data_IF_535394331471
#
_entry.id   IF_535394331471
#
_cell.length_a   1.000
_cell.length_b   1.000
_cell.length_c   1.000
_cell.angle_alpha   90.00
_cell.angle_beta   90.00
_cell.angle_gamma   90.00
#
_symmetry.space_group_name_H-M   'P 1'
#
loop_
_entity.id
_entity.type
_entity.pdbx_description
1 polymer ?
#
# COMPACT_ATOMS: atom_id res chain seq x y z
N UNK A 1 -17.76 54.41 -12.95
CA UNK A 1 -17.59 53.05 -12.49
C UNK A 1 -16.50 52.91 -13.41
N UNK A 2 -15.16 52.37 -12.85
CA UNK A 2 -14.61 51.78 -13.08
C UNK A 2 -14.11 50.50 -12.59
N UNK A 3 -14.48 49.44 -13.03
CA UNK A 3 -13.97 47.99 -12.54
C UNK A 3 -12.68 47.40 -13.10
N UNK A 4 -12.20 47.77 -11.57
CA UNK A 4 -10.33 47.02 -11.10
C UNK A 4 -10.42 45.75 -11.19
N UNK A 5 -10.42 44.92 -12.31
CA UNK A 5 -8.99 43.95 -12.50
C UNK A 5 -8.25 43.57 -11.84
N UNK A 6 -8.37 42.55 -10.78
CA UNK A 6 -7.31 42.58 -9.45
C UNK A 6 -6.17 41.60 -11.10
N UNK A 7 -5.11 41.88 -10.96
CA UNK A 7 -3.87 40.86 -11.57
C UNK A 7 -3.25 40.00 -11.16
N UNK A 8 -4.13 38.70 -10.99
CA UNK A 8 -3.35 37.51 -9.82
C UNK A 8 -2.05 37.73 -10.23
N UNK A 9 -1.11 37.31 -9.49
CA UNK A 9 0.36 37.86 -9.47
C UNK A 9 0.58 35.96 -10.13
N UNK A 10 1.28 35.60 -11.64
CA UNK A 10 1.46 34.51 -11.80
C UNK A 10 2.38 33.46 -10.94
N UNK A 11 1.54 31.85 -10.28
CA UNK A 11 2.14 31.33 -9.50
C UNK A 11 3.58 30.70 -9.51
N UNK A 12 4.67 30.94 -8.59
CA UNK A 12 5.92 30.37 -8.48
C UNK A 12 5.85 29.51 -8.07
N UNK A 13 6.98 28.68 -8.74
CA UNK A 13 6.72 26.95 -9.07
C UNK A 13 8.56 26.67 -8.36
N UNK A 14 7.84 25.48 -7.38
CA UNK A 14 9.71 25.62 -6.55
C UNK A 14 9.85 23.85 -6.32
N UNK A 15 11.46 23.39 -6.98
CA UNK A 15 11.67 22.48 -6.77
C UNK A 15 11.55 21.35 -5.64
N UNK A 16 11.41 20.53 -5.81
CA UNK A 16 10.86 19.61 -4.56
C UNK A 16 12.14 18.52 -3.70
N UNK A 17 13.70 19.07 -4.24
CA UNK A 17 14.38 18.52 -4.01
C UNK A 17 15.23 19.58 -3.24
N UNK A 18 15.33 20.82 -4.09
CA UNK A 18 16.41 21.92 -3.29
C UNK A 18 15.49 23.13 -3.22
N UNK A 19 14.41 23.26 -2.93
CA UNK A 19 13.30 24.20 -3.17
C UNK A 19 13.38 25.52 -3.85
N UNK A 20 14.11 25.84 -4.82
CA UNK A 20 14.71 26.27 -5.92
C UNK A 20 13.50 27.18 -6.65
N UNK A 21 13.17 28.32 -6.63
CA UNK A 21 12.08 28.97 -7.04
C UNK A 21 11.99 29.26 -8.86
N UNK A 22 10.78 29.03 -9.27
CA UNK A 22 10.87 29.04 -10.56
C UNK A 22 9.53 29.47 -11.46
N UNK A 23 9.85 30.59 -12.53
CA UNK A 23 8.34 31.01 -13.35
C UNK A 23 7.80 30.00 -13.68
N UNK A 24 8.26 29.00 -14.35
CA UNK A 24 7.47 28.04 -15.74
C UNK A 24 8.02 26.67 -15.18
N UNK A 25 6.57 26.17 -15.37
CA UNK A 25 6.75 24.76 -15.13
C UNK A 25 7.70 23.77 -15.89
N UNK A 26 8.16 23.73 -17.36
CA UNK A 26 8.70 23.13 -18.14
C UNK A 26 10.22 23.12 -17.56
N UNK A 27 10.35 24.89 -16.59
CA UNK A 27 12.04 25.04 -16.36
C UNK A 27 12.40 24.07 -14.70
N UNK A 28 11.05 24.57 -14.26
CA UNK A 28 11.06 23.37 -12.55
C UNK A 28 11.39 21.47 -13.15
N UNK A 29 10.61 21.31 -14.26
CA UNK A 29 10.78 19.85 -14.69
C UNK A 29 12.24 19.28 -14.88
N UNK A 30 13.08 20.44 -16.04
CA UNK A 30 14.45 20.64 -16.41
C UNK A 30 14.72 20.28 -15.31
N UNK A 31 15.15 20.97 -14.62
CA UNK A 31 15.96 21.62 -13.03
C UNK A 31 15.94 20.22 -12.03
N UNK A 32 14.54 19.40 -11.88
CA UNK A 32 14.62 18.10 -11.00
C UNK A 32 15.26 17.11 -11.56
N UNK A 33 15.05 17.02 -12.75
CA UNK A 33 15.23 15.76 -13.46
C UNK A 33 16.91 15.80 -13.80
N UNK A 34 17.94 16.82 -13.83
CA UNK A 34 19.02 17.49 -13.65
C UNK A 34 19.67 17.01 -12.39
N UNK A 35 18.98 17.74 -10.84
CA UNK A 35 19.21 17.26 -9.58
C UNK A 35 19.15 16.27 -9.20
N UNK A 36 18.26 15.14 -9.91
CA UNK A 36 17.55 13.96 -9.74
C UNK A 36 18.83 12.93 -10.83
N UNK A 37 19.60 13.31 -11.66
CA UNK A 37 20.02 12.66 -12.32
C UNK A 37 21.36 12.78 -11.80
N UNK A 38 22.00 13.96 -11.43
CA UNK A 38 23.50 14.08 -10.48
C UNK A 38 23.35 13.51 -9.39
N UNK A 39 22.01 13.49 -8.41
CA UNK A 39 22.37 12.52 -7.28
C UNK A 39 22.51 10.80 -7.13
N UNK A 40 21.52 10.25 -8.32
CA UNK A 40 22.22 9.06 -8.88
C UNK A 40 22.60 8.16 -9.99
N UNK A 41 23.70 9.18 -10.13
CA UNK A 41 25.12 9.50 -10.87
C UNK A 41 25.83 8.11 -10.35
N UNK A 42 25.07 6.57 -10.25
CA UNK A 42 26.23 5.43 -10.78
C UNK A 42 25.09 4.21 -10.99
N UNK A 43 25.32 3.68 -12.15
CA UNK A 43 24.66 2.29 -12.43
C UNK A 43 23.13 2.26 -13.11
N UNK A 44 22.20 3.18 -13.47
CA UNK A 44 21.01 3.13 -14.51
C UNK A 44 20.87 3.99 -15.16
N UNK A 45 20.02 3.02 -16.63
CA UNK A 45 19.84 3.79 -17.56
C UNK A 45 18.70 4.94 -17.79
N UNK A 46 19.07 5.81 -18.26
CA UNK A 46 18.21 7.06 -18.78
C UNK A 46 16.89 6.92 -18.85
N UNK A 47 16.39 6.13 -19.40
CA UNK A 47 15.10 5.66 -19.82
C UNK A 47 14.36 5.08 -18.87
N UNK A 48 14.14 4.16 -18.27
CA UNK A 48 14.12 4.22 -17.20
C UNK A 48 13.71 5.07 -15.59
N UNK A 49 14.89 6.00 -15.67
CA UNK A 49 14.85 7.06 -14.96
C UNK A 49 13.66 8.14 -15.25
N UNK A 50 13.66 8.42 -16.91
CA UNK A 50 12.51 9.33 -17.11
C UNK A 50 11.14 8.90 -16.75
N UNK A 51 10.76 7.70 -16.95
CA UNK A 51 9.57 6.80 -16.75
C UNK A 51 9.41 6.75 -14.52
N UNK A 52 10.44 6.88 -14.16
CA UNK A 52 10.08 6.68 -12.85
C UNK A 52 10.22 8.30 -12.15
N UNK A 53 10.64 9.44 -12.89
CA UNK A 53 10.74 10.59 -12.77
C UNK A 53 9.29 11.36 -13.38
N UNK A 54 8.58 10.67 -14.17
CA UNK A 54 7.01 10.83 -14.82
C UNK A 54 6.00 10.27 -13.53
N UNK A 55 6.57 9.00 -13.56
CA UNK A 55 4.98 8.62 -12.63
C UNK A 55 5.12 9.49 -11.05
N UNK A 56 6.51 9.85 -10.54
CA UNK A 56 6.98 10.71 -9.60
C UNK A 56 5.84 11.78 -9.01
N UNK A 57 5.83 12.17 -10.72
CA UNK A 57 5.54 13.89 -10.90
C UNK A 57 4.10 13.62 -11.06
N UNK A 58 3.59 12.77 -11.65
CA UNK A 58 1.84 12.52 -11.62
C UNK A 58 1.26 12.49 -10.26
N UNK A 59 2.24 11.52 -9.71
CA UNK A 59 1.61 11.59 -8.05
C UNK A 59 1.56 13.14 -7.25
N UNK A 60 3.17 13.69 -7.18
CA UNK A 60 3.04 14.96 -6.63
C UNK A 60 2.36 16.20 -7.15
N UNK A 61 2.07 15.92 -8.50
CA UNK A 61 1.64 17.00 -8.93
C UNK A 61 -0.56 17.21 -8.46
N UNK A 62 -0.72 15.99 -8.61
CA UNK A 62 -1.91 15.85 -7.59
C UNK A 62 -2.22 16.11 -6.10
N UNK A 63 -1.26 15.47 -5.44
CA UNK A 63 -1.16 15.75 -4.15
C UNK A 63 -1.16 17.31 -3.49
N UNK A 64 -0.43 18.27 -4.69
CA UNK A 64 -0.26 19.45 -4.31
C UNK A 64 -2.16 19.78 -5.06
N UNK A 65 -2.32 19.85 -5.31
CA UNK A 65 -3.76 20.02 -5.93
C UNK A 65 -4.28 20.01 -5.25
N UNK A 66 -4.63 18.88 -4.24
CA UNK A 66 -5.55 18.13 -3.39
C UNK A 66 -5.30 18.84 -1.99
N UNK A 67 -3.78 19.24 -1.99
CA UNK A 67 -3.96 19.79 -0.78
C UNK A 67 -4.26 21.30 -0.71
N UNK A 68 -4.10 21.92 -2.16
CA UNK A 68 -5.02 23.40 -2.20
C UNK A 68 -6.13 23.74 -2.37
N UNK A 69 -6.95 22.48 -2.88
CA UNK A 69 -8.19 22.46 -2.64
C UNK A 69 -8.78 22.19 -1.29
N UNK A 70 -7.97 21.49 -0.20
CA UNK A 70 -8.76 21.82 0.88
C UNK A 70 -8.00 22.82 1.72
N UNK A 71 -7.41 23.72 1.62
CA UNK A 71 -6.76 25.14 1.78
C UNK A 71 -8.37 26.18 1.84
N UNK A 72 -8.87 26.09 1.24
CA UNK A 72 -10.56 26.49 1.10
C UNK A 72 -11.19 26.46 2.35
N UNK A 73 -10.93 24.87 2.74
CA UNK A 73 -11.81 23.86 3.53
C UNK A 73 -10.83 23.99 5.19
N UNK A 74 -10.31 24.59 5.46
CA UNK A 74 -9.62 24.62 6.99
C UNK A 74 -8.86 23.47 7.54
N UNK A 75 -7.97 22.84 6.41
CA UNK A 75 -7.10 22.23 7.26
C UNK A 75 -5.82 22.54 7.23
N UNK A 76 -5.31 22.90 8.24
CA UNK A 76 -4.01 23.39 8.97
C UNK A 76 -3.34 22.34 8.67
N UNK A 77 -2.65 22.05 7.23
CA UNK A 77 -1.36 20.88 7.03
C UNK A 77 -0.34 21.28 7.25
N UNK A 78 0.29 21.63 8.27
CA UNK A 78 1.81 22.40 8.17
C UNK A 78 2.71 21.08 8.35
N UNK A 79 2.82 20.48 7.46
CA UNK A 79 3.60 19.47 6.99
C UNK A 79 5.22 20.08 6.28
N UNK A 80 5.82 20.05 7.39
CA UNK A 80 7.51 20.52 6.82
C UNK A 80 7.77 18.97 7.52
N UNK A 81 9.14 18.15 7.13
CA UNK A 81 9.62 16.77 7.92
C UNK A 81 9.10 15.65 7.25
N UNK A 82 10.46 14.91 6.54
CA UNK A 82 11.08 13.89 5.82
C UNK A 82 10.49 12.45 5.44
N UNK A 83 10.46 12.56 4.42
CA UNK A 83 9.58 11.55 3.45
C UNK A 83 10.47 9.82 3.53
N UNK A 84 11.36 10.07 4.49
CA UNK A 84 11.75 8.69 5.17
C UNK A 84 11.73 7.38 5.09
N UNK A 85 10.27 7.17 4.93
CA UNK A 85 10.04 5.69 4.82
C UNK A 85 10.59 5.12 3.91
N UNK A 86 11.09 6.05 2.45
CA UNK A 86 11.02 5.93 0.89
C UNK A 86 12.37 6.52 0.71
N UNK A 87 13.60 6.19 1.58
CA UNK A 87 14.89 6.91 0.96
C UNK A 87 15.26 6.14 -0.36
N UNK A 88 15.53 7.12 -1.50
CA UNK A 88 16.65 6.45 -2.44
C UNK A 88 17.71 5.20 -1.56
N UNK A 89 17.34 4.25 -1.45
CA UNK A 89 18.93 3.26 -1.01
C UNK A 89 19.93 3.69 -2.39
N UNK A 90 20.89 4.52 -1.66
CA UNK A 90 22.07 4.45 -2.51
C UNK A 90 23.29 3.60 -2.45
N UNK A 91 23.49 2.54 -1.67
CA UNK A 91 24.54 1.48 -1.25
C UNK A 91 24.21 0.00 -1.61
N UNK A 92 23.14 -0.49 -2.06
CA UNK A 92 22.98 -1.47 -2.40
C UNK A 92 23.10 -2.00 -4.20
N UNK A 93 23.96 -2.74 -4.28
CA UNK A 93 24.13 -3.52 -5.48
C UNK A 93 22.75 -3.65 -6.49
N UNK A 94 22.18 -3.02 -7.32
CA UNK A 94 21.07 -3.26 -7.57
C UNK A 94 20.75 -4.77 -7.82
N UNK A 95 19.87 -5.46 -7.76
CA UNK A 95 18.80 -6.04 -8.27
C UNK A 95 18.22 -5.56 -9.42
N UNK A 96 18.87 -5.41 -10.62
CA UNK A 96 18.39 -4.97 -11.73
C UNK A 96 17.32 -5.91 -12.18
N UNK A 97 15.84 -5.50 -11.65
CA UNK A 97 14.67 -6.15 -12.27
C UNK A 97 14.87 -5.61 -13.82
N UNK A 98 15.09 -6.45 -15.07
CA UNK A 98 15.12 -6.08 -16.52
C UNK A 98 13.29 -6.10 -16.84
N UNK A 99 12.88 -4.65 -17.02
CA UNK A 99 11.43 -4.50 -17.37
C UNK A 99 11.22 -4.56 -19.13
N UNK A 100 11.64 -5.80 -19.39
CA UNK A 100 11.22 -6.20 -20.88
C UNK A 100 9.88 -6.78 -20.53
N UNK A 101 9.01 -7.62 -22.15
CA UNK A 101 8.14 -7.79 -22.56
C UNK A 101 7.41 -8.95 -21.49
N UNK A 102 6.35 -8.65 -20.57
CA UNK A 102 6.16 -9.50 -19.82
C UNK A 102 5.86 -11.24 -20.48
N UNK A 103 6.02 -11.50 -19.87
CA UNK A 103 5.96 -13.29 -20.16
C UNK A 103 5.04 -13.83 -20.37
N UNK A 104 4.25 -14.60 -21.21
CA UNK A 104 2.80 -15.27 -20.82
C UNK A 104 2.58 -16.02 -19.39
N UNK A 105 3.67 -16.63 -18.66
CA UNK A 105 3.42 -17.07 -17.18
C UNK A 105 3.32 -15.79 -16.40
N UNK A 106 3.97 -14.39 -16.53
CA UNK A 106 4.08 -13.42 -15.51
C UNK A 106 2.36 -12.31 -15.99
N UNK A 107 1.56 -13.14 -17.07
CA UNK A 107 0.46 -12.72 -17.24
C UNK A 107 -0.47 -13.57 -16.65
N UNK A 108 0.10 -14.42 -16.85
CA UNK A 108 -1.16 -16.01 -15.68
C UNK A 108 -1.09 -15.78 -14.31
N UNK A 109 0.27 -15.59 -13.21
CA UNK A 109 0.05 -15.20 -12.29
C UNK A 109 -0.51 -13.95 -12.01
N UNK A 110 -0.52 -12.75 -12.65
CA UNK A 110 -1.56 -11.77 -12.52
C UNK A 110 -2.79 -11.69 -12.44
N UNK A 111 -3.25 -12.44 -13.31
CA UNK A 111 -4.59 -12.66 -13.27
C UNK A 111 -4.90 -13.78 -12.12
N UNK A 112 -3.89 -14.80 -11.35
CA UNK A 112 -4.36 -15.23 -10.49
C UNK A 112 -3.98 -14.41 -9.28
N UNK A 113 -3.17 -13.58 -9.13
CA UNK A 113 -3.26 -12.16 -8.09
C UNK A 113 -4.84 -11.38 -8.11
N UNK A 114 -5.26 -11.32 -9.03
CA UNK A 114 -6.72 -10.22 -9.47
C UNK A 114 -7.82 -11.27 -9.07
N UNK A 115 -7.78 -12.34 -9.50
CA UNK A 115 -9.11 -13.74 -9.07
C UNK A 115 -8.86 -13.62 -7.55
N UNK A 116 -7.38 -13.60 -6.70
CA UNK A 116 -7.83 -14.17 -5.02
C UNK A 116 -8.07 -13.00 -4.83
N UNK A 117 -7.86 -11.60 -5.17
CA UNK A 117 -8.61 -10.43 -4.66
C UNK A 117 -9.95 -9.90 -4.99
N UNK A 118 -10.09 -10.30 -5.88
CA UNK A 118 -11.42 -10.33 -6.46
C UNK A 118 -12.81 -10.43 -5.37
N UNK A 119 -12.75 -11.55 -4.67
CA UNK A 119 -13.83 -11.82 -3.59
C UNK A 119 -13.64 -10.84 -2.43
N UNK A 120 -12.46 -10.16 -1.80
CA UNK A 120 -12.00 -9.45 -0.68
C UNK A 120 -13.25 -8.16 -0.09
N UNK A 121 -14.19 -7.82 -1.34
CA UNK A 121 -14.99 -7.16 -1.03
C UNK A 121 -16.24 -7.84 -0.49
N UNK A 122 -16.52 -8.87 -1.11
CA UNK A 122 -17.50 -10.23 0.13
C UNK A 122 -17.37 -10.06 1.01
N UNK A 123 -15.71 -10.58 0.98
CA UNK A 123 -15.25 -11.05 2.16
C UNK A 123 -15.53 -9.85 3.44
N UNK A 124 -15.11 -8.98 2.97
CA UNK A 124 -15.60 -7.84 4.07
C UNK A 124 -16.96 -6.87 4.59
N UNK A 125 -17.86 -8.30 3.85
CA UNK A 125 -19.14 -8.31 4.81
C UNK A 125 -19.43 -8.68 6.03
N UNK A 126 -18.64 -9.61 6.77
CA UNK A 126 -18.92 -9.87 7.64
C UNK A 126 -17.25 -10.26 8.75
N UNK A 127 -17.50 -10.07 9.76
CA UNK A 127 -16.47 -9.85 10.66
C UNK A 127 -15.39 -11.10 10.68
N UNK A 128 -16.35 -12.35 10.59
CA UNK A 128 -15.67 -13.76 10.22
C UNK A 128 -15.04 -14.45 9.46
N UNK A 129 -14.64 -13.56 8.09
CA UNK A 129 -15.01 -13.72 6.79
C UNK A 129 -13.89 -12.50 6.37
N UNK A 130 -13.60 -11.66 7.05
CA UNK A 130 -12.45 -10.80 6.74
C UNK A 130 -11.52 -10.76 5.76
N UNK A 131 -11.01 -10.57 4.59
CA UNK A 131 -9.57 -10.23 3.87
C UNK A 131 -8.29 -10.44 4.86
N UNK A 132 -7.34 -10.96 4.59
CA UNK A 132 -5.99 -11.53 5.05
C UNK A 132 -5.30 -10.54 5.50
N UNK A 133 -5.81 -9.47 5.37
CA UNK A 133 -5.11 -8.60 6.03
C UNK A 133 -5.82 -7.49 7.10
N UNK A 134 -6.78 -8.33 7.69
CA UNK A 134 -8.06 -7.33 8.49
C UNK A 134 -8.06 -8.73 9.68
N UNK A 135 -7.52 -8.43 10.69
CA UNK A 135 -7.62 -9.48 11.46
C UNK A 135 -9.32 -9.56 12.60
N UNK A 136 -10.08 -10.57 12.83
CA UNK A 136 -11.37 -9.72 13.13
C UNK A 136 -11.41 -9.90 14.54
N UNK A 137 -10.23 -9.70 15.53
CA UNK A 137 -9.95 -9.42 16.40
C UNK A 137 -9.36 -8.05 17.17
N UNK A 138 -8.72 -7.40 15.11
CA UNK A 138 -8.46 -6.00 15.52
C UNK A 138 -9.18 -5.26 16.60
N UNK A 139 -9.24 -4.12 17.46
CA UNK A 139 -9.48 -3.47 18.39
C UNK A 139 -9.35 -2.32 18.30
N UNK A 140 -10.46 -1.39 18.90
CA UNK A 140 -9.71 -0.23 19.47
C UNK A 140 -9.57 -0.25 20.84
N UNK A 141 -9.04 0.79 20.86
CA UNK A 141 -8.12 0.28 21.95
C UNK A 141 -9.02 0.64 23.14
N UNK A 142 -9.14 -0.89 24.06
CA UNK A 142 -9.95 -0.97 25.08
C UNK A 142 -10.82 -1.27 25.37
N UNK A 143 -11.82 -1.61 23.68
CA UNK A 143 -12.59 -2.35 23.65
C UNK A 143 -12.70 -3.30 22.68
N UNK A 144 -13.47 -4.02 23.08
CA UNK A 144 -13.82 -5.44 22.20
C UNK A 144 -14.99 -5.03 20.83
N UNK A 145 -14.86 -3.84 20.65
CA UNK A 145 -15.60 -2.98 19.19
C UNK A 145 -14.38 -3.69 18.39
N UNK A 146 -15.48 -3.54 16.91
CA UNK A 146 -14.31 -3.22 15.64
C UNK A 146 -13.95 -1.84 15.51
N UNK A 147 -12.95 -1.30 14.76
CA UNK A 147 -12.67 0.29 14.93
C UNK A 147 -13.49 0.80 13.98
N UNK A 148 -14.21 2.04 14.07
CA UNK A 148 -15.60 2.66 13.56
C UNK A 148 -15.14 2.37 12.11
N UNK A 149 -13.68 2.91 10.91
CA UNK A 149 -13.11 3.09 9.72
C UNK A 149 -13.84 1.56 9.42
N UNK A 150 -13.76 0.71 10.26
CA UNK A 150 -14.12 -1.03 9.67
C UNK A 150 -15.21 -1.15 9.56
N UNK A 151 -16.09 -0.57 10.95
CA UNK A 151 -17.76 -0.72 10.93
C UNK A 151 -18.48 -0.32 9.43
N UNK A 152 -17.67 0.91 9.39
CA UNK A 152 -18.08 1.48 7.97
C UNK A 152 -17.81 0.84 6.70
N UNK A 153 -16.84 0.54 6.71
CA UNK A 153 -16.17 0.10 5.83
C UNK A 153 -16.83 -1.64 5.20
N UNK A 154 -17.54 -2.15 6.20
CA UNK A 154 -17.65 -3.43 6.74
C UNK A 154 -19.44 -3.09 5.83
N UNK A 155 -20.16 -1.63 6.39
CA UNK A 155 -21.49 -0.98 5.90
C UNK A 155 -21.54 -1.22 4.22
N UNK A 156 -20.53 -0.34 4.37
CA UNK A 156 -20.30 0.05 2.58
C UNK A 156 -19.78 -1.18 1.38
N UNK A 157 -19.31 -2.33 2.19
CA UNK A 157 -19.11 -3.78 1.79
C UNK A 157 -20.30 -4.62 1.46
N UNK A 158 -21.43 -4.62 1.88
CA UNK A 158 -22.66 -5.09 1.85
C UNK A 158 -23.66 -4.10 0.79
N UNK A 159 -23.34 -2.05 0.75
CA UNK A 159 -23.95 -1.62 0.33
C UNK A 159 -23.37 -1.71 -1.50
N UNK A 160 -22.27 -2.06 -1.66
CA UNK A 160 -21.44 -2.48 -2.49
C UNK A 160 -21.58 -3.61 -3.55
N UNK A 161 -22.22 -4.67 -2.85
CA UNK A 161 -22.45 -6.18 -3.16
C UNK A 161 -24.02 -5.84 -3.43
N UNK A 162 -25.06 -5.48 -2.92
CA UNK A 162 -26.30 -5.39 -2.91
C UNK A 162 -26.87 -3.93 -3.98
N UNK A 163 -25.68 -3.63 -4.65
CA UNK A 163 -25.86 -2.34 -5.59
C UNK A 163 -25.89 -3.15 -6.51
N UNK A 164 -27.44 -1.44 -7.39
CA UNK A 164 -27.78 -1.97 -8.37
C UNK A 164 -27.47 -0.74 -9.82
N UNK A 165 -27.94 -0.71 -11.24
CA UNK A 165 -27.46 -0.05 -11.65
C UNK A 165 -28.11 1.86 -11.15
N UNK A 166 -29.12 1.60 -10.69
CA UNK A 166 -30.05 2.89 -10.17
C UNK A 166 -28.85 3.25 -8.86
N UNK A 167 -28.80 2.12 -8.28
CA UNK A 167 -27.96 2.60 -6.49
C UNK A 167 -26.28 2.93 -7.08
N UNK A 168 -26.48 2.31 -7.77
CA UNK A 168 -24.25 2.42 -7.98
C UNK A 168 -23.41 4.23 -8.07
N UNK A 169 -24.35 4.91 -8.38
CA UNK A 169 -23.55 6.43 -8.29
C UNK A 169 -23.88 6.90 -6.54
N UNK A 170 -24.53 6.79 -5.67
CA UNK A 170 -24.99 6.92 -4.77
C UNK A 170 -24.00 5.71 -4.27
N UNK A 171 -23.51 4.42 -4.27
CA UNK A 171 -22.66 3.73 -3.63
C UNK A 171 -21.11 4.42 -3.83
N UNK A 172 -20.87 4.62 -4.95
CA UNK A 172 -19.44 5.61 -5.08
C UNK A 172 -19.12 6.86 -4.37
N UNK A 173 -20.64 7.76 -4.36
CA UNK A 173 -20.91 9.33 -3.35
C UNK A 173 -20.50 8.61 -2.11
N UNK A 174 -20.71 7.49 -1.39
CA UNK A 174 -20.75 6.56 -0.01
C UNK A 174 -19.67 6.76 0.27
N UNK A 175 -18.80 6.30 -0.62
CA UNK A 175 -17.21 5.61 -0.76
C UNK A 175 -16.73 6.62 -0.44
N UNK A 176 -16.92 7.73 -1.32
CA UNK A 176 -16.36 8.80 -1.67
C UNK A 176 -15.83 9.28 -0.28
N UNK A 177 -16.97 10.07 0.23
CA UNK A 177 -17.59 10.74 1.53
C UNK A 177 -16.98 10.07 2.65
N UNK A 178 -17.01 8.46 3.02
CA UNK A 178 -16.17 7.71 3.62
C UNK A 178 -14.89 8.10 3.59
N UNK A 179 -13.76 7.79 2.62
CA UNK A 179 -12.44 8.71 2.17
C UNK A 179 -12.44 9.61 2.54
N UNK A 180 -13.13 10.76 2.38
CA UNK A 180 -12.67 12.19 3.00
C UNK A 180 -12.87 12.14 4.27
N UNK A 181 -14.10 11.83 5.15
CA UNK A 181 -14.36 11.43 6.40
C UNK A 181 -13.27 10.70 7.10
N UNK A 182 -12.20 9.86 6.69
CA UNK A 182 -11.24 9.06 6.94
C UNK A 182 -9.98 10.11 7.32
N UNK A 183 -9.77 10.98 6.08
CA UNK A 183 -8.82 12.32 6.06
C UNK A 183 -9.22 13.18 6.85
N UNK A 184 -10.09 13.88 7.41
CA UNK A 184 -11.19 14.76 8.28
C UNK A 184 -10.66 14.66 9.71
N UNK A 185 -10.55 13.18 9.62
CA UNK A 185 -10.43 12.52 11.57
C UNK A 185 -9.29 11.82 11.40
N UNK A 186 -8.32 12.19 10.67
CA UNK A 186 -6.76 11.24 10.79
C UNK A 186 -6.16 11.97 11.25
N UNK A 187 -5.94 12.96 11.63
CA UNK A 187 -5.04 13.30 12.96
C UNK A 187 -5.58 13.47 14.31
N UNK A 188 -6.94 12.98 14.51
CA UNK A 188 -7.34 12.42 16.03
C UNK A 188 -7.15 11.04 15.84
N UNK A 189 -7.11 10.17 15.07
CA UNK A 189 -6.91 8.85 15.03
C UNK A 189 -5.36 8.61 15.91
N UNK A 190 -5.96 7.11 16.70
CA UNK A 190 -5.44 6.42 17.57
C UNK A 190 -4.26 5.51 16.48
N UNK A 191 -3.25 4.76 16.61
CA UNK A 191 -2.20 4.04 16.02
C UNK A 191 -3.65 2.47 15.59
N UNK A 192 -4.37 2.17 16.17
CA UNK A 192 -5.47 1.06 16.00
C UNK A 192 -6.62 1.70 15.04
N UNK A 193 -6.70 3.04 15.14
CA UNK A 193 -7.76 3.81 14.34
C UNK A 193 -7.14 4.27 12.98
N UNK A 194 -6.23 4.58 12.49
CA UNK A 194 -5.33 4.66 11.61
C UNK A 194 -4.85 3.44 11.24
N UNK A 195 -4.41 2.39 11.67
CA UNK A 195 -4.26 0.89 10.63
C UNK A 195 -6.18 0.35 10.05
N UNK A 196 -6.73 0.91 10.76
CA UNK A 196 -8.03 0.27 10.61
C UNK A 196 -8.93 1.21 9.44
N UNK A 197 -8.26 2.68 9.62
CA UNK A 197 -8.27 3.39 8.18
C UNK A 197 -7.29 3.04 6.96
N UNK A 198 -6.54 2.81 7.14
CA UNK A 198 -5.49 1.87 5.90
C UNK A 198 -6.23 0.92 5.82
N UNK A 199 -6.49 0.39 6.32
CA UNK A 199 -7.33 -1.00 5.55
C UNK A 199 -8.46 -0.97 4.77
N UNK A 200 -9.06 0.16 5.46
CA UNK A 200 -10.65 0.53 4.50
C UNK A 200 -10.07 1.30 3.62
N UNK A 201 -9.42 2.13 3.57
CA UNK A 201 -9.19 2.79 2.59
C UNK A 201 -8.34 1.55 1.37
N UNK A 202 -7.53 0.77 1.48
CA UNK A 202 -6.96 -0.02 0.71
C UNK A 202 -8.18 -1.08 -0.06
N UNK A 203 -9.35 -1.43 1.07
CA UNK A 203 -10.73 -2.12 0.79
C UNK A 203 -11.25 -1.37 -0.35
N UNK A 204 -11.56 0.56 -0.41
CA UNK A 204 -11.87 0.69 -1.31
C UNK A 204 -11.37 0.57 -2.90
N UNK A 205 -9.69 0.87 -2.82
CA UNK A 205 -9.28 0.66 -4.08
C UNK A 205 -9.36 -0.54 -4.48
N UNK A 206 -9.91 -1.79 -3.46
CA UNK A 206 -9.74 -3.18 -4.00
C UNK A 206 -11.22 -3.11 -4.87
N UNK A 207 -12.66 -2.43 -4.02
CA UNK A 207 -13.69 -2.27 -5.08
C UNK A 207 -13.22 -1.73 -6.12
N UNK A 208 -12.92 -0.45 -6.22
CA UNK A 208 -12.60 0.30 -7.14
C UNK A 208 -11.78 -0.69 -8.44
N UNK A 209 -10.65 -1.36 -8.10
CA UNK A 209 -10.47 -2.26 -9.25
C UNK A 209 -10.98 -3.55 -9.59
N UNK A 210 -11.90 -4.07 -8.64
CA UNK A 210 -12.93 -4.76 -9.41
C UNK A 210 -14.09 -4.88 -9.64
N UNK A 211 -14.37 -3.53 -9.88
CA UNK A 211 -16.06 -2.32 -10.72
C UNK A 211 -15.41 -2.49 -12.04
N UNK A 212 -16.11 -3.05 -12.83
CA UNK A 212 -15.76 -3.38 -14.44
C UNK A 212 -16.36 -2.29 -15.32
N UNK A 213 -16.39 -1.11 -14.78
CA UNK A 213 -17.64 0.02 -15.01
C UNK A 213 -16.61 0.64 -15.42
N UNK A 214 -16.45 1.69 -16.71
CA UNK A 214 -15.73 2.80 -16.57
C UNK A 214 -16.00 3.88 -15.94
N UNK A 215 -15.20 4.51 -15.04
CA UNK A 215 -15.48 5.35 -14.32
C UNK A 215 -14.22 6.52 -14.83
N UNK A 216 -14.45 7.59 -14.28
CA UNK A 216 -13.70 8.61 -14.30
C UNK A 216 -11.92 8.63 -14.06
N UNK A 217 -11.34 8.71 -14.75
CA UNK A 217 -10.16 8.01 -14.61
C UNK A 217 -9.53 9.53 -13.51
N UNK A 218 -10.06 10.52 -13.35
CA UNK A 218 -9.83 11.91 -11.96
C UNK A 218 -9.98 11.08 -10.70
N UNK A 219 -11.24 10.08 -10.72
CA UNK A 219 -11.37 9.73 -9.61
C UNK A 219 -10.81 8.46 -8.81
N UNK A 220 -10.12 8.04 -10.07
CA UNK A 220 -9.34 6.77 -9.81
C UNK A 220 -7.71 6.84 -8.71
N UNK A 221 -7.60 8.47 -9.34
CA UNK A 221 -6.14 8.96 -8.70
C UNK A 221 -6.34 9.61 -7.73
N UNK A 222 -7.23 10.37 -7.56
CA UNK A 222 -7.89 10.95 -5.93
C UNK A 222 -7.93 9.77 -4.66
N UNK A 223 -8.28 8.63 -5.38
CA UNK A 223 -8.41 7.30 -3.88
C UNK A 223 -7.16 7.19 -3.68
N UNK A 224 -6.21 6.43 -5.16
CA UNK A 224 -5.15 6.42 -4.76
C UNK A 224 -4.23 7.74 -3.45
N UNK A 225 -4.43 8.67 -3.86
CA UNK A 225 -3.88 10.18 -3.11
C UNK A 225 -4.50 9.66 -1.40
N UNK A 226 -5.50 9.56 -1.47
CA UNK A 226 -6.39 9.94 -0.21
C UNK A 226 -5.80 8.39 0.43
N UNK A 227 -5.42 7.47 0.10
CA UNK A 227 -4.91 5.98 0.28
C UNK A 227 -3.38 6.35 0.96
N UNK A 228 -2.87 6.83 0.31
CA UNK A 228 -1.00 8.10 0.31
C UNK A 228 -1.38 8.42 1.80
N UNK A 229 -2.27 9.77 1.67
CA UNK A 229 -2.10 10.48 2.88
C UNK A 229 -2.34 9.52 3.88
N UNK A 230 -3.43 8.28 4.44
CA UNK A 230 -3.72 7.75 5.57
C UNK A 230 -2.40 6.65 5.84
N UNK A 231 -2.16 5.96 4.32
CA UNK A 231 -0.57 5.41 4.50
C UNK A 231 0.44 6.18 5.72
N UNK A 232 0.80 6.88 5.33
CA UNK A 232 1.55 8.19 5.69
C UNK A 232 1.19 7.87 7.15
N UNK A 233 0.12 8.80 7.71
CA UNK A 233 -0.03 8.71 8.69
C UNK A 233 0.22 7.60 9.68
N UNK A 234 -0.58 6.14 9.22
CA UNK A 234 -0.18 4.82 10.26
C UNK A 234 1.26 4.40 10.18
N UNK A 235 1.90 4.90 9.18
CA UNK A 235 3.45 4.58 9.61
C UNK A 235 3.85 5.35 10.35
N UNK A 236 3.50 6.90 10.33
CA UNK A 236 3.62 7.83 11.83
C UNK A 236 3.86 7.14 13.33
N UNK A 237 2.44 6.89 13.21
CA UNK A 237 1.38 6.10 14.77
C UNK A 237 2.07 4.77 14.81
N UNK A 238 2.35 4.61 13.85
CA UNK A 238 3.07 2.74 13.91
C UNK A 238 4.25 2.53 14.25
N UNK A 239 5.35 3.82 14.70
CA UNK A 239 6.92 3.26 15.09
C UNK A 239 7.58 1.99 13.91
N UNK A 240 7.52 1.41 14.88
CA UNK A 240 8.68 -0.21 14.28
C UNK A 240 8.09 -0.55 13.10
N UNK A 241 6.16 -1.13 13.54
CA UNK A 241 5.63 -2.08 13.21
C UNK A 241 5.50 -2.34 11.67
N UNK A 242 5.77 -1.24 11.07
CA UNK A 242 6.03 -1.61 9.23
C UNK A 242 7.77 -1.82 8.76
N UNK A 243 8.63 -1.72 9.97
CA UNK A 243 9.84 -1.41 9.63
C UNK A 243 10.46 -3.21 10.20
N UNK A 244 9.76 -3.65 11.16
CA UNK A 244 11.43 -4.40 11.98
C UNK A 244 10.61 -5.94 12.21
N UNK A 245 11.31 -6.33 11.72
CA UNK A 245 10.91 -8.42 12.19
C UNK A 245 11.12 -8.15 13.79
N UNK A 246 10.21 -8.56 14.25
CA UNK A 246 9.87 -8.21 15.90
C UNK A 246 11.37 -9.78 16.15
N UNK A 247 11.81 -8.80 17.50
CA UNK A 247 12.42 -9.80 18.05
C UNK A 247 11.53 -10.91 18.82
N UNK A 248 12.32 -11.80 19.09
CA UNK A 248 11.77 -13.10 19.57
C UNK A 248 11.40 -12.83 21.23
N UNK A 249 10.72 -11.98 21.76
CA UNK A 249 10.58 -11.49 23.19
C UNK A 249 9.61 -12.65 24.15
N UNK A 250 9.56 -13.17 24.84
CA UNK A 250 8.30 -14.46 25.69
C UNK A 250 7.03 -13.47 26.44
N UNK A 251 7.43 -12.17 26.30
CA UNK A 251 6.36 -11.34 26.65
C UNK A 251 5.13 -10.36 26.19
N UNK A 252 5.06 -11.23 25.07
CA UNK A 252 3.92 -10.62 24.02
C UNK A 252 2.96 -10.59 24.15
N UNK A 253 1.98 -9.33 24.12
CA UNK A 253 -0.01 -9.30 24.23
C UNK A 253 -0.29 -9.59 22.75
N UNK A 254 -0.94 -10.52 22.83
CA UNK A 254 -1.42 -11.04 21.28
C UNK A 254 -2.12 -10.13 20.59
N UNK A 255 -2.59 -8.59 21.03
CA UNK A 255 -3.58 -7.78 20.97
C UNK A 255 -2.09 -6.71 19.64
N UNK A 256 -1.18 -6.70 20.62
CA UNK A 256 0.06 -6.33 19.54
C UNK A 256 1.12 -6.97 18.90
N UNK A 257 0.92 -8.45 18.70
CA UNK A 257 1.07 -8.83 17.87
C UNK A 257 0.23 -8.75 16.65
N UNK A 258 -1.09 -8.71 16.88
CA UNK A 258 -2.21 -9.07 15.65
C UNK A 258 -2.19 -7.40 14.98
N UNK A 259 -1.62 -5.89 15.87
CA UNK A 259 -1.35 -4.94 15.32
C UNK A 259 -0.26 -4.84 14.30
N UNK A 260 0.98 -5.18 14.66
CA UNK A 260 1.89 -5.49 13.69
C UNK A 260 1.83 -6.54 12.77
N UNK A 261 1.11 -7.72 12.91
CA UNK A 261 0.82 -8.74 11.61
C UNK A 261 -0.05 -8.18 10.77
N UNK A 262 -1.29 -7.35 10.97
CA UNK A 262 -2.06 -6.68 10.47
C UNK A 262 -1.49 -5.87 9.33
N UNK A 263 -0.17 -4.67 10.12
CA UNK A 263 0.51 -3.55 9.24
C UNK A 263 0.99 -4.90 8.62
N UNK A 264 2.37 -5.73 8.25
CA UNK A 264 2.62 -6.13 7.41
C UNK A 264 1.89 -7.07 6.23
N UNK A 265 0.60 -7.67 6.37
CA UNK A 265 -0.25 -8.04 5.85
C UNK A 265 -1.00 -6.70 5.03
N UNK A 266 -1.09 -5.90 5.55
CA UNK A 266 -1.32 -4.97 4.09
C UNK A 266 -0.36 -4.51 2.99
N UNK A 267 0.98 -4.27 4.15
CA UNK A 267 2.24 -3.93 2.77
C UNK A 267 2.08 -4.86 1.80
N UNK A 268 1.83 -6.20 2.32
CA UNK A 268 1.98 -7.23 1.05
C UNK A 268 0.98 -6.99 -0.20
N UNK A 269 -0.12 -6.96 0.52
CA UNK A 269 -1.62 -6.67 -0.36
C UNK A 269 -1.72 -5.34 -1.07
N UNK A 270 -1.29 -4.43 -0.47
CA UNK A 270 -0.81 -3.29 -1.44
C UNK A 270 0.49 -3.22 -2.83
N UNK A 271 1.16 -4.10 -2.26
CA UNK A 271 2.83 -4.66 -2.91
C UNK A 271 1.86 -5.67 -3.83
N UNK A 272 1.33 -6.31 -4.24
CA UNK A 272 1.05 -7.45 -5.02
C UNK A 272 -0.07 -6.56 -5.66
N UNK A 273 -0.85 -5.74 -5.89
CA UNK A 273 -2.03 -4.81 -6.42
C UNK A 273 -1.19 -4.22 -7.19
N UNK A 274 -0.28 -3.12 -6.69
CA UNK A 274 1.20 -2.55 -7.16
C UNK A 274 2.02 -3.13 -8.02
N UNK A 275 2.32 -4.22 -8.17
CA UNK A 275 3.27 -5.07 -8.98
C UNK A 275 2.11 -5.53 -10.03
N UNK A 276 0.97 -6.32 -10.25
CA UNK A 276 0.11 -6.36 -11.10
C UNK A 276 0.11 -5.04 -11.53
N UNK A 277 -0.13 -4.01 -11.03
CA UNK A 277 -0.80 -2.64 -12.28
C UNK A 277 0.32 -2.23 -12.96
N UNK A 278 1.50 -2.04 -12.33
CA UNK A 278 2.97 -2.04 -12.77
C UNK A 278 2.87 -2.49 -14.32
N UNK A 279 2.93 -3.98 -13.99
CA UNK A 279 3.15 -5.12 -14.61
C UNK A 279 2.25 -4.89 -15.96
N UNK A 280 0.85 -4.38 -15.56
CA UNK A 280 -0.54 -4.51 -16.82
C UNK A 280 -0.13 -3.18 -17.41
N UNK A 281 0.45 -2.13 -16.83
CA UNK A 281 0.77 -0.74 -17.42
C UNK A 281 2.63 -0.74 -17.99
N UNK A 282 3.40 -1.83 -17.91
CA UNK A 282 4.48 -1.65 -18.52
C UNK A 282 5.62 -0.81 -17.88
N UNK A 283 4.83 -0.29 -16.80
CA UNK A 283 5.70 -0.04 -15.42
C UNK A 283 6.82 -0.60 -14.74
N UNK A 284 8.01 0.05 -14.45
CA UNK A 284 8.96 -0.67 -13.19
C UNK A 284 7.91 -0.67 -11.59
N UNK A 285 8.15 -1.55 -11.57
CA UNK A 285 8.11 -1.68 -10.03
C UNK A 285 9.32 -1.92 -8.74
N UNK A 286 9.52 -0.25 -8.88
CA UNK A 286 10.11 -0.58 -7.72
C UNK A 286 10.18 -0.88 -6.45
N UNK A 287 8.34 -1.24 -6.08
CA UNK A 287 8.50 -1.86 -4.53
C UNK A 287 9.09 -2.97 -4.24
N UNK A 288 9.22 -4.28 -5.10
CA UNK A 288 10.16 -5.36 -4.67
C UNK A 288 11.39 -4.68 -4.47
N UNK A 289 12.58 -4.09 -4.65
CA UNK A 289 13.45 -3.55 -4.22
C UNK A 289 12.96 -2.85 -2.52
N UNK A 290 12.34 -2.00 -2.67
CA UNK A 290 11.94 -1.50 -1.48
C UNK A 290 11.81 -2.61 -0.50
N UNK A 291 10.91 -3.51 -0.43
CA UNK A 291 10.32 -4.45 -0.03
C UNK A 291 11.40 -5.75 0.16
N UNK A 292 12.19 -6.15 -0.25
CA UNK A 292 13.12 -7.49 -0.16
C UNK A 292 13.55 -7.36 0.88
N UNK A 293 13.92 -6.91 1.72
CA UNK A 293 14.43 -6.72 3.15
C UNK A 293 13.11 -6.72 4.51
N UNK A 294 11.87 -7.03 3.83
CA UNK A 294 10.81 -6.82 4.68
C UNK A 294 10.57 -8.15 4.94
N UNK A 295 9.91 -8.95 6.23
CA UNK A 295 9.48 -9.60 6.90
C UNK A 295 8.16 -10.37 5.94
N UNK A 296 8.01 -11.55 5.83
CA UNK A 296 6.88 -12.39 5.10
C UNK A 296 5.92 -12.32 5.72
N UNK A 297 4.92 -12.80 5.58
CA UNK A 297 3.27 -12.95 6.83
C UNK A 297 3.64 -14.28 7.82
N UNK A 298 3.12 -14.15 9.10
CA UNK A 298 2.73 -15.09 9.80
C UNK A 298 2.27 -16.38 9.12
N UNK A 299 2.31 -17.43 9.63
CA UNK A 299 1.48 -18.94 9.45
C UNK A 299 -0.22 -18.51 9.08
N UNK A 300 -0.78 -19.39 8.71
CA UNK A 300 -2.01 -19.02 8.36
C UNK A 300 -2.53 -19.56 10.05
N UNK A 301 -2.26 -20.55 10.54
CA UNK A 301 -2.26 -21.01 12.41
C UNK A 301 -2.49 -20.23 13.06
N UNK A 302 -1.39 -18.95 12.83
CA UNK A 302 -0.89 -17.92 13.86
C UNK A 302 -2.00 -16.73 13.32
N UNK A 303 -2.14 -16.38 12.05
CA UNK A 303 -3.15 -15.79 12.14
C UNK A 303 -4.73 -15.86 12.08
N UNK A 304 -5.19 -17.35 11.87
CA UNK A 304 -6.55 -17.41 12.56
C UNK A 304 -6.44 -18.01 13.52
N UNK A 305 -6.25 -18.04 14.33
CA UNK A 305 -6.37 -17.85 16.03
C UNK A 305 -7.25 -16.87 16.90
N UNK A 306 -8.03 -18.08 17.36
CA UNK A 306 -9.45 -17.55 17.60
C UNK A 306 -9.18 -16.74 19.05
N UNK A 307 -8.10 -16.86 19.87
CA UNK A 307 -7.61 -16.34 21.40
C UNK A 307 -6.41 -16.50 21.03
N UNK A 308 -5.73 -15.55 22.21
CA UNK A 308 -4.64 -15.46 22.96
C UNK A 308 -3.98 -17.25 22.91
N UNK A 309 -4.80 -17.65 23.58
CA UNK A 309 -4.02 -19.18 24.27
C UNK A 309 -4.01 -20.07 22.68
N UNK A 310 -4.70 -20.24 21.93
CA UNK A 310 -4.21 -20.85 20.46
C UNK A 310 -3.04 -20.31 19.80
N UNK A 311 -2.94 -18.68 19.68
CA UNK A 311 -1.98 -17.73 19.30
C UNK A 311 -0.82 -18.31 19.82
N UNK A 312 -0.26 -18.23 21.15
CA UNK A 312 1.04 -18.46 21.81
C UNK A 312 1.11 -19.84 21.60
N UNK A 313 0.35 -20.94 21.26
CA UNK A 313 0.52 -22.03 21.04
C UNK A 313 1.27 -22.44 19.32
N UNK A 314 0.40 -22.10 18.85
CA UNK A 314 0.64 -21.68 16.98
C UNK A 314 2.35 -20.86 16.87
N UNK A 315 2.47 -19.98 17.78
CA UNK A 315 3.63 -18.75 17.55
C UNK A 315 4.66 -19.71 17.95
N UNK A 316 4.65 -20.55 19.45
CA UNK A 316 5.50 -21.29 19.95
C UNK A 316 6.30 -22.19 18.55
N UNK A 317 5.29 -23.04 17.78
CA UNK A 317 5.63 -24.12 17.10
C UNK A 317 6.02 -23.56 16.03
N UNK A 318 5.49 -22.17 15.64
CA UNK A 318 6.04 -21.17 14.18
C UNK A 318 7.91 -21.19 14.54
N UNK A 319 7.91 -20.90 15.78
CA UNK A 319 9.06 -20.48 16.28
C UNK A 319 10.01 -21.79 16.21
N UNK A 320 10.13 -22.72 16.12
CA UNK A 320 10.74 -24.13 16.16
C UNK A 320 11.15 -24.68 14.87
N UNK A 321 10.01 -24.18 14.05
CA UNK A 321 10.16 -24.21 12.64
C UNK A 321 10.86 -23.59 11.65
N UNK A 322 10.96 -22.27 12.21
CA UNK A 322 11.15 -20.99 11.73
C UNK A 322 12.44 -20.50 11.32
N UNK A 323 13.20 -21.95 10.54
CA UNK A 323 15.06 -21.87 10.05
C UNK A 323 14.89 -21.55 8.71
N UNK A 324 14.36 -21.14 7.81
CA UNK A 324 14.38 -21.13 6.70
C UNK A 324 14.09 -20.13 5.48
N UNK A 325 12.41 -19.36 4.98
CA UNK A 325 12.58 -18.02 4.99
C UNK A 325 11.83 -17.03 5.77
N UNK A 326 12.17 -15.87 5.82
CA UNK A 326 11.58 -15.15 7.14
C UNK A 326 11.97 -13.85 6.53
N UNK A 327 12.46 -13.61 4.95
CA UNK A 327 12.40 -12.36 4.41
C UNK A 327 11.51 -12.35 2.98
N UNK A 328 11.35 -11.33 2.06
CA UNK A 328 10.64 -11.90 0.82
C UNK A 328 11.87 -12.09 -0.05
N UNK A 329 13.20 -11.60 0.09
CA UNK A 329 14.21 -11.45 -0.53
C UNK A 329 14.60 -12.84 -0.86
N UNK A 330 14.42 -14.13 0.81
CA UNK A 330 14.56 -15.29 0.80
C UNK A 330 13.63 -15.76 0.12
N UNK A 331 12.15 -15.80 -0.05
CA UNK A 331 10.85 -16.36 -1.09
C UNK A 331 11.53 -15.57 -2.27
N UNK A 332 12.06 -15.58 -2.92
CA UNK A 332 12.28 -14.82 -4.50
C UNK A 332 13.38 -15.88 -4.45
N UNK A 333 14.54 -15.73 -4.00
CA UNK A 333 15.86 -16.83 -3.74
C UNK A 333 15.26 -18.02 -4.28
N UNK A 334 14.40 -18.64 -3.23
CA UNK A 334 13.92 -20.16 -2.51
C UNK A 334 13.23 -20.33 -4.40
N UNK A 335 12.14 -19.31 -4.97
CA UNK A 335 11.79 -19.33 -6.52
C UNK A 335 12.76 -19.34 -7.22
N UNK A 336 13.66 -18.58 -7.52
CA UNK A 336 14.84 -18.66 -7.87
C UNK A 336 16.08 -19.82 -8.49
N UNK A 337 16.54 -20.37 -7.30
CA UNK A 337 17.13 -21.48 -6.97
C UNK A 337 16.24 -22.64 -7.34
N UNK A 338 14.96 -22.58 -7.28
CA UNK A 338 14.09 -23.81 -7.50
C UNK A 338 14.29 -24.92 -5.94
N UNK A 339 14.35 -23.91 -4.66
CA UNK A 339 14.86 -24.40 -3.38
C UNK A 339 13.65 -25.66 -3.27
N UNK A 340 13.00 -26.69 -3.39
CA UNK A 340 11.74 -27.37 -3.05
C UNK A 340 11.28 -27.79 -1.56
N UNK A 341 12.32 -27.91 -0.95
CA UNK A 341 12.50 -28.10 0.33
C UNK A 341 11.94 -26.84 1.29
N UNK A 342 12.97 -25.81 0.75
CA UNK A 342 12.26 -24.67 1.36
C UNK A 342 11.03 -24.19 0.86
N UNK A 343 10.56 -24.24 0.18
CA UNK A 343 9.27 -23.97 -0.50
C UNK A 343 8.37 -24.94 -0.16
N UNK A 344 8.61 -26.32 0.05
CA UNK A 344 7.41 -26.98 0.54
C UNK A 344 6.69 -26.80 2.24
N UNK A 345 8.12 -26.57 2.75
CA UNK A 345 7.77 -25.72 4.31
C UNK A 345 7.04 -24.42 4.19
N UNK A 346 7.54 -23.93 3.74
CA UNK A 346 6.41 -22.01 3.47
C UNK A 346 5.16 -22.67 2.79
N UNK A 347 5.31 -23.29 1.89
CA UNK A 347 3.70 -23.79 1.31
C UNK A 347 2.76 -24.47 2.06
N UNK A 348 3.63 -25.41 3.07
CA UNK A 348 2.64 -26.19 3.97
C UNK A 348 1.81 -25.09 5.10
N UNK A 349 2.09 -23.67 5.54
CA UNK A 349 2.16 -23.06 6.83
C UNK A 349 1.31 -21.87 6.04
N UNK A 350 1.09 -21.34 4.94
CA UNK A 350 0.72 -20.57 4.21
C UNK A 350 -0.86 -20.21 4.27
N UNK A 351 -1.22 -18.97 3.84
CA UNK A 351 -2.53 -18.91 3.74
C UNK A 351 -3.04 -18.09 2.23
N UNK A 352 -3.52 -17.55 1.77
CA UNK A 352 -3.71 -16.79 0.55
C UNK A 352 -3.48 -15.67 0.63
N UNK A 353 -2.84 -14.81 1.32
CA UNK A 353 -1.63 -14.07 1.08
C UNK A 353 -0.50 -14.35 0.86
N UNK A 354 0.30 -15.35 1.61
CA UNK A 354 1.58 -16.41 0.99
C UNK A 354 1.13 -17.09 -0.38
N UNK A 355 0.29 -17.44 -0.89
CA UNK A 355 -0.02 -17.67 -1.96
C UNK A 355 0.15 -16.20 -3.16
N UNK A 356 -0.26 -15.09 -2.75
CA UNK A 356 -0.17 -13.96 -3.21
C UNK A 356 1.55 -13.62 -3.76
N UNK A 357 2.21 -13.59 -2.41
CA UNK A 357 3.61 -13.38 -2.69
C UNK A 357 4.43 -14.99 -3.47
N UNK A 358 3.92 -16.04 -3.20
CA UNK A 358 4.21 -16.74 -4.57
C UNK A 358 4.17 -16.54 -6.20
N UNK A 359 3.30 -15.48 -5.95
CA UNK A 359 3.14 -15.19 -7.65
C UNK A 359 3.69 -14.42 -8.08
N UNK A 360 3.97 -13.24 -6.79
CA UNK A 360 4.69 -12.10 -7.20
C UNK A 360 5.82 -12.60 -7.35
N UNK A 361 6.63 -13.33 -6.58
CA UNK A 361 7.79 -14.06 -6.77
C UNK A 361 8.13 -14.54 -8.37
N UNK A 362 7.36 -14.68 -8.46
CA UNK A 362 7.59 -15.97 -9.86
C UNK A 362 7.41 -15.12 -10.96
N UNK A 363 6.64 -13.88 -11.29
CA UNK A 363 5.95 -12.88 -11.43
C UNK A 363 7.61 -11.75 -11.87
N UNK A 364 8.69 -11.92 -10.54
CA UNK A 364 9.19 -11.39 -10.73
C UNK A 364 10.74 -12.07 -11.19
N UNK A 365 11.08 -13.79 -11.35
CA UNK A 365 11.39 -14.33 -11.53
C UNK A 365 11.96 -14.23 -13.06
N UNK A 366 10.80 -14.57 -13.65
CA UNK A 366 10.72 -15.04 -14.86
C UNK A 366 10.86 -13.98 -16.11
N UNK A 367 11.64 -12.53 -15.49
CA UNK A 367 12.09 -12.00 -16.48
C UNK A 367 13.82 -11.37 -15.98
#
# INVERSE_FOLDING_TARGET
>A
METQHSSVAPPVLFCSICDKPFSKAARVLGHVARVTSRKLNATFDRDAISAFAEALRVYTITERQYLRNQRDLRLDVSLSYDLSPFTPITEIAPYSFNMNRMSSASKAYATMIIDMIRPYPQMMMRRETFPPFIHPHLTADGEDELPFPLKNCMSIAQMFFARNADTRSFVWSTIRSEMDNLVINLQTFSKHEALAALSASLMYLIMRATDSDPQDSVNDVEMVFIHQIICKRAIELAEDAFIIAEPMDSDKNWSDWIFRESCRRIIWVWFAISLVFCIQSNLPCLFAVTLQDKPLPSSKTEWEAQNESQWRTEHMLAEVRRSQLSLFIDLFDAHRTNNATKLNIWNAGIDNLGMLLNFSANMLRDR
#
